data_IF_122207869301
#
_entry.id   IF_122207869301
#
_cell.length_a   1.000
_cell.length_b   1.000
_cell.length_c   1.000
_cell.angle_alpha   90.00
_cell.angle_beta   90.00
_cell.angle_gamma   90.00
#
_symmetry.space_group_name_H-M   'P 1'
#
loop_
_entity.id
_entity.type
_entity.pdbx_description
1 polymer ?
#
# COMPACT_ATOMS: atom_id res chain seq x y z
N UNK A 1 48.24 -14.97 -7.59
CA UNK A 1 48.29 -14.40 -6.53
C UNK A 1 46.46 -14.32 -6.81
N UNK A 2 45.25 -14.81 -5.51
CA UNK A 2 44.65 -14.73 -6.04
C UNK A 2 43.80 -13.69 -5.07
N UNK A 3 43.47 -12.08 -6.03
CA UNK A 3 42.76 -11.29 -5.65
C UNK A 3 41.77 -12.01 -4.79
N UNK A 4 41.57 -11.59 -3.43
CA UNK A 4 40.90 -12.27 -2.01
C UNK A 4 39.70 -10.83 -2.63
N UNK A 5 38.52 -11.36 -2.96
CA UNK A 5 37.44 -10.45 -3.29
C UNK A 5 36.77 -9.95 -1.91
N UNK A 6 37.54 -8.85 -1.51
CA UNK A 6 36.92 -8.25 -0.23
C UNK A 6 35.53 -7.30 -0.18
N UNK A 7 34.86 -8.51 0.27
CA UNK A 7 33.20 -8.06 -0.01
C UNK A 7 33.16 -7.05 0.93
N UNK A 8 32.72 -5.60 1.13
CA UNK A 8 32.48 -4.61 1.82
C UNK A 8 31.84 -4.87 2.77
N UNK A 9 31.66 -4.58 3.58
CA UNK A 9 31.23 -4.75 4.93
C UNK A 9 29.61 -3.90 5.05
N UNK A 10 29.23 -2.99 4.19
CA UNK A 10 28.59 -2.49 3.89
C UNK A 10 27.15 -3.53 3.21
N UNK A 11 27.73 -4.00 2.08
CA UNK A 11 27.08 -5.03 1.33
C UNK A 11 26.61 -6.31 1.99
N UNK A 12 27.70 -6.86 2.97
CA UNK A 12 27.39 -8.40 4.01
C UNK A 12 25.79 -7.86 4.84
N UNK A 13 26.79 -6.63 5.32
CA UNK A 13 25.35 -5.56 6.19
C UNK A 13 23.76 -5.85 5.24
N UNK A 14 23.98 -5.00 4.58
CA UNK A 14 22.98 -4.95 3.48
C UNK A 14 21.98 -6.00 2.84
N UNK A 15 22.49 -7.51 2.61
CA UNK A 15 22.16 -8.82 2.50
C UNK A 15 21.44 -9.03 3.95
N UNK A 16 22.40 -8.84 4.73
CA UNK A 16 21.67 -9.30 6.09
C UNK A 16 20.06 -8.34 6.25
N UNK A 17 20.54 -7.11 6.53
CA UNK A 17 19.02 -6.63 6.73
C UNK A 17 18.00 -6.73 5.10
N UNK A 18 18.26 -7.04 4.28
CA UNK A 18 17.07 -7.17 3.45
C UNK A 18 16.04 -8.56 3.54
N UNK A 19 17.10 -9.31 4.43
CA UNK A 19 16.17 -10.56 4.70
C UNK A 19 15.38 -10.54 6.11
N UNK A 20 15.24 -9.48 7.05
CA UNK A 20 14.66 -8.94 7.92
C UNK A 20 12.81 -8.38 7.85
N UNK A 21 12.31 -9.24 8.49
CA UNK A 21 10.66 -8.45 8.33
C UNK A 21 10.66 -7.30 8.76
N UNK A 22 10.11 -6.35 7.68
CA UNK A 22 9.46 -4.67 7.75
C UNK A 22 9.87 -3.94 9.27
N UNK A 23 8.51 -5.11 10.19
CA UNK A 23 8.27 -4.68 11.58
C UNK A 23 9.68 -4.43 12.10
N UNK A 24 10.91 -5.62 12.20
CA UNK A 24 12.38 -5.28 12.70
C UNK A 24 12.73 -4.72 12.53
N UNK A 25 12.79 -4.05 10.79
CA UNK A 25 13.43 -2.43 10.27
C UNK A 25 13.17 -1.30 11.06
N UNK A 26 11.66 -1.55 11.18
CA UNK A 26 11.25 -0.35 12.05
C UNK A 26 11.91 0.03 13.27
N UNK A 27 11.93 -0.97 14.05
CA UNK A 27 12.39 -0.99 15.31
C UNK A 27 13.87 -0.47 15.22
N UNK A 28 14.59 -0.89 14.36
CA UNK A 28 15.78 -0.62 14.15
C UNK A 28 16.15 1.00 13.76
N UNK A 29 15.15 1.52 12.95
CA UNK A 29 15.11 3.17 12.88
C UNK A 29 15.77 3.52 14.17
N UNK A 30 15.83 3.11 15.47
CA UNK A 30 16.03 3.73 16.67
C UNK A 30 17.22 3.65 17.27
N UNK A 31 17.92 2.28 16.48
CA UNK A 31 19.21 2.27 17.04
C UNK A 31 20.70 2.53 16.61
N UNK A 32 20.35 3.05 15.44
CA UNK A 32 20.96 4.17 14.74
C UNK A 32 20.71 4.97 13.57
N UNK A 33 21.14 6.49 13.31
CA UNK A 33 21.05 7.44 12.40
C UNK A 33 21.41 6.73 10.80
N UNK A 34 22.60 6.33 11.32
CA UNK A 34 22.98 5.21 9.56
C UNK A 34 21.94 4.39 9.33
N UNK A 35 21.41 3.58 10.01
CA UNK A 35 19.95 2.38 10.05
C UNK A 35 19.17 3.26 9.44
N UNK A 36 18.61 3.92 10.39
CA UNK A 36 17.47 5.07 9.45
C UNK A 36 17.69 5.64 8.09
N UNK A 37 18.78 5.98 7.87
CA UNK A 37 19.09 6.54 6.40
C UNK A 37 19.11 5.44 5.49
N UNK A 38 19.84 4.80 6.12
CA UNK A 38 19.83 3.16 5.07
C UNK A 38 18.13 3.09 4.72
N UNK A 39 17.54 2.51 5.21
CA UNK A 39 16.11 1.98 5.23
C UNK A 39 15.84 3.24 4.23
N UNK A 40 15.70 4.25 4.76
CA UNK A 40 14.57 5.71 3.92
C UNK A 40 15.35 5.59 2.66
N UNK A 41 16.70 5.07 2.13
CA UNK A 41 17.45 5.18 0.81
C UNK A 41 16.28 4.15 -0.14
N UNK A 42 15.47 4.66 -1.87
CA UNK A 42 14.92 3.89 -2.95
C UNK A 42 15.97 2.70 -3.13
N UNK A 43 16.70 2.47 -3.24
CA UNK A 43 17.60 1.27 -3.25
C UNK A 43 17.40 -0.03 -2.84
N UNK A 44 17.62 0.49 -1.17
CA UNK A 44 17.24 -0.34 -0.14
C UNK A 44 15.62 -0.83 0.10
N UNK A 45 14.46 -0.29 -0.21
CA UNK A 45 13.12 -0.16 -0.45
C UNK A 45 12.62 -1.09 -1.49
N UNK A 46 13.50 -0.71 -2.74
CA UNK A 46 13.80 -1.67 -3.67
C UNK A 46 14.03 -3.04 -3.76
N UNK A 47 15.27 -2.91 -2.63
CA UNK A 47 16.01 -4.57 -2.88
C UNK A 47 14.82 -5.48 -1.56
N UNK A 48 14.86 -4.76 -0.78
CA UNK A 48 13.71 -5.30 0.17
C UNK A 48 12.58 -5.59 -0.30
N UNK A 49 11.58 -4.95 -1.09
CA UNK A 49 10.06 -5.31 -1.59
C UNK A 49 10.32 -6.59 -2.89
N UNK A 50 11.74 -6.40 -3.67
CA UNK A 50 11.87 -7.57 -4.46
C UNK A 50 12.16 -8.94 -4.07
N UNK A 51 13.36 -8.88 -2.67
CA UNK A 51 13.41 -9.77 -1.56
C UNK A 51 12.14 -10.65 -1.10
N UNK A 52 10.44 -9.80 -0.33
CA UNK A 52 9.71 -9.92 -0.41
C UNK A 52 8.96 -11.14 -1.50
N UNK A 53 8.90 -10.32 -2.62
CA UNK A 53 7.99 -10.67 -3.74
C UNK A 53 8.38 -12.22 -3.64
N UNK A 54 9.96 -12.55 -3.72
CA UNK A 54 10.62 -13.97 -3.95
C UNK A 54 10.39 -14.62 -3.08
N UNK A 55 10.17 -14.40 -2.20
CA UNK A 55 9.57 -15.11 -0.70
C UNK A 55 8.69 -15.56 -0.93
N UNK A 56 8.19 -17.32 -0.64
CA UNK A 56 7.23 -17.63 -0.52
C UNK A 56 6.39 -17.90 0.84
N UNK A 57 7.01 -17.24 1.84
CA UNK A 57 6.50 -16.92 3.30
C UNK A 57 6.53 -15.76 3.71
N UNK A 58 6.28 -14.81 2.43
CA UNK A 58 6.09 -13.35 2.36
C UNK A 58 4.77 -13.29 2.05
N UNK A 59 4.03 -14.17 1.57
CA UNK A 59 2.91 -14.25 0.66
C UNK A 59 1.85 -13.60 2.20
N UNK A 60 0.83 -12.45 1.90
CA UNK A 60 -0.07 -12.04 3.20
C UNK A 60 -1.35 -11.88 2.47
N UNK A 61 -2.07 -12.30 3.02
CA UNK A 61 -3.55 -11.95 2.38
C UNK A 61 -4.21 -10.95 3.47
N UNK A 62 -4.98 -9.74 3.28
CA UNK A 62 -5.95 -8.90 4.12
C UNK A 62 -7.04 -8.82 3.72
N UNK A 63 -7.67 -8.65 4.89
CA UNK A 63 -9.30 -9.76 4.85
C UNK A 63 -10.11 -8.01 5.70
N UNK A 64 -10.31 -7.66 5.12
CA UNK A 64 -11.69 -6.79 5.99
C UNK A 64 -12.80 -7.46 5.88
N UNK A 65 -13.35 -6.85 7.31
CA UNK A 65 -14.57 -7.10 8.02
C UNK A 65 -15.31 -6.32 8.74
N UNK A 66 -16.45 -6.43 8.77
CA UNK A 66 -17.16 -5.33 9.50
C UNK A 66 -18.34 -5.78 10.20
N UNK A 67 -18.46 -6.43 11.59
CA UNK A 67 -19.44 -6.90 12.65
C UNK A 67 -20.38 -6.39 12.12
N UNK A 68 -21.87 -7.20 12.15
CA UNK A 68 -23.45 -6.38 11.97
C UNK A 68 -23.40 -5.52 12.96
N UNK A 69 -23.76 -4.69 13.04
CA UNK A 69 -24.16 -3.59 14.40
C UNK A 69 -23.54 -3.18 15.26
N UNK A 70 -22.17 -2.65 14.13
CA UNK A 70 -20.93 -1.64 14.89
C UNK A 70 -20.69 -1.04 13.62
N UNK A 71 -20.46 0.35 13.91
CA UNK A 71 -19.79 0.92 12.57
C UNK A 71 -18.23 0.56 12.86
N UNK A 72 -17.64 -0.11 13.06
CA UNK A 72 -16.33 -1.00 13.36
C UNK A 72 -16.15 -1.76 12.04
N UNK A 73 -15.42 -0.95 11.27
CA UNK A 73 -14.38 -1.89 10.55
C UNK A 73 -12.93 -2.39 10.69
N UNK A 74 -12.73 -3.55 10.63
CA UNK A 74 -11.32 -4.08 10.87
C UNK A 74 -10.50 -4.61 9.55
N UNK A 75 -9.20 -4.88 9.88
CA UNK A 75 -8.68 -5.28 8.96
C UNK A 75 -7.92 -6.74 10.16
N UNK A 76 -7.28 -7.40 8.70
CA UNK A 76 -6.85 -9.07 9.34
C UNK A 76 -5.78 -8.66 8.22
N UNK A 77 -4.57 -9.76 8.85
CA UNK A 77 -3.48 -10.07 7.96
C UNK A 77 -3.39 -11.36 8.23
N UNK A 78 -3.26 -12.34 7.35
CA UNK A 78 -2.96 -13.74 7.52
C UNK A 78 -2.10 -14.22 6.69
N UNK A 79 -1.05 -15.06 6.76
CA UNK A 79 -0.47 -15.79 5.52
C UNK A 79 -0.91 -16.60 4.45
N UNK A 80 -0.40 -16.56 3.94
CA UNK A 80 -0.60 -17.81 2.67
C UNK A 80 0.02 -18.86 2.14
N UNK A 81 1.21 -18.80 3.39
CA UNK A 81 2.17 -19.90 2.80
C UNK A 81 1.50 -21.41 3.62
N UNK A 82 1.35 -22.06 2.61
CA UNK A 82 0.66 -23.34 2.02
C UNK A 82 0.65 -24.54 4.10
N UNK A 83 2.29 -24.20 4.64
CA UNK A 83 2.34 -24.44 5.80
C UNK A 83 2.15 -24.19 6.83
N UNK A 84 1.21 -22.62 6.71
CA UNK A 84 1.17 -21.76 7.99
C UNK A 84 -0.14 -21.45 8.29
N UNK A 85 -1.55 -22.07 8.06
CA UNK A 85 -2.63 -21.72 7.91
C UNK A 85 -3.13 -22.36 9.11
N UNK A 86 -2.47 -21.42 10.30
CA UNK A 86 -2.87 -21.73 11.57
C UNK A 86 -4.09 -20.78 11.90
N UNK A 87 -5.05 -21.00 12.59
CA UNK A 87 -5.83 -19.70 12.66
C UNK A 87 -5.78 -19.16 13.95
N UNK A 88 -4.10 -19.09 14.54
CA UNK A 88 -3.50 -18.45 15.30
C UNK A 88 -2.33 -17.09 14.62
N UNK A 89 -2.81 -17.20 13.31
CA UNK A 89 -1.52 -16.51 12.31
C UNK A 89 -2.58 -15.01 11.48
N UNK A 90 -4.12 -15.00 12.33
CA UNK A 90 -4.73 -14.16 11.97
C UNK A 90 -4.39 -12.59 12.90
N UNK A 91 -3.57 -11.47 12.45
CA UNK A 91 -3.59 -10.68 12.93
C UNK A 91 -4.34 -8.87 13.02
N UNK A 92 -4.73 -8.55 13.28
CA UNK A 92 -5.44 -7.40 13.39
C UNK A 92 -4.47 -6.22 13.04
N UNK A 93 -4.72 -5.55 11.97
CA UNK A 93 -3.71 -4.76 11.26
C UNK A 93 -4.33 -2.88 11.81
N UNK A 94 -3.77 -2.06 12.90
CA UNK A 94 -4.20 -0.99 13.37
C UNK A 94 -4.04 -0.14 12.34
N UNK A 95 -5.08 0.58 12.32
CA UNK A 95 -5.26 2.07 11.41
C UNK A 95 -5.09 2.86 12.54
N UNK A 96 -4.20 3.84 12.67
CA UNK A 96 -4.07 5.16 13.74
C UNK A 96 -4.63 6.31 12.97
N UNK A 97 -4.63 6.33 11.20
CA UNK A 97 -4.35 7.87 10.56
C UNK A 97 -5.90 8.30 10.28
N UNK A 98 -6.59 8.30 10.87
CA UNK A 98 -8.26 8.89 10.89
C UNK A 98 -8.43 9.24 12.28
N UNK A 99 -8.68 10.15 12.68
CA UNK A 99 -9.71 10.54 14.11
C UNK A 99 -11.04 10.34 14.61
N UNK A 100 -11.48 9.57 12.99
CA UNK A 100 -13.33 9.35 13.21
C UNK A 100 -13.06 8.50 12.32
N UNK A 101 -14.26 7.61 13.43
CA UNK A 101 -14.70 6.64 12.92
C UNK A 101 -15.38 6.53 11.90
N UNK A 102 -15.17 5.75 10.70
CA UNK A 102 -15.48 5.60 9.67
C UNK A 102 -17.12 4.71 9.38
N UNK A 103 -17.84 4.68 8.56
CA UNK A 103 -18.88 4.00 8.78
C UNK A 103 -18.67 2.71 7.44
N UNK A 104 -17.62 3.21 6.49
CA UNK A 104 -17.36 1.64 5.66
C UNK A 104 -16.08 1.81 5.13
N UNK A 105 -16.04 0.48 4.44
CA UNK A 105 -14.61 0.76 3.62
C UNK A 105 -15.26 -0.27 2.55
N UNK A 106 -14.21 0.18 1.60
CA UNK A 106 -13.99 -0.70 0.31
C UNK A 106 -12.30 -0.54 -0.23
N UNK A 107 -11.93 -1.80 -0.80
CA UNK A 107 -11.09 -2.40 -1.09
C UNK A 107 -10.83 -2.53 -2.55
N UNK A 108 -10.09 -1.55 -3.03
CA UNK A 108 -9.85 -1.58 -4.83
C UNK A 108 -8.91 -2.57 -5.55
N UNK A 109 -7.75 -2.39 -4.83
CA UNK A 109 -6.65 -3.31 -5.72
C UNK A 109 -5.39 -2.92 -4.52
N UNK A 110 -4.45 -3.60 -4.55
CA UNK A 110 -3.19 -3.58 -4.39
C UNK A 110 -2.35 -3.88 -5.04
N UNK A 111 -0.86 -3.16 -4.89
CA UNK A 111 0.26 -2.99 -5.47
C UNK A 111 1.71 -2.78 -4.67
N UNK A 112 2.65 -3.57 -4.57
CA UNK A 112 3.53 -3.84 -3.69
C UNK A 112 3.52 -3.45 -2.41
N UNK A 113 2.56 -3.98 -1.90
CA UNK A 113 1.81 -4.06 -0.29
C UNK A 113 1.32 -2.88 0.17
N UNK A 114 1.06 -2.14 -0.43
CA UNK A 114 -0.12 -0.88 -1.05
C UNK A 114 -1.26 -1.09 -0.82
N UNK A 115 -2.44 -0.60 -0.92
CA UNK A 115 -3.36 -0.99 -1.18
C UNK A 115 -4.08 0.27 -1.04
N UNK A 116 -5.33 0.35 -2.61
CA UNK A 116 -6.05 1.63 -2.53
C UNK A 116 -7.68 1.29 -1.86
N UNK A 117 -7.93 2.60 -1.61
CA UNK A 117 -9.26 1.83 -0.33
C UNK A 117 -10.03 3.11 -0.52
N UNK A 118 -11.13 3.28 -0.29
CA UNK A 118 -12.16 4.14 -0.17
C UNK A 118 -13.10 3.28 1.48
N UNK A 119 -13.06 4.83 1.66
CA UNK A 119 -14.01 5.24 3.63
C UNK A 119 -14.97 5.77 3.42
N UNK A 120 -16.20 5.44 3.76
CA UNK A 120 -17.07 6.81 4.00
C UNK A 120 -17.02 6.94 5.42
N UNK A 121 -17.10 8.55 5.47
CA UNK A 121 -16.42 8.72 6.66
C UNK A 121 -18.48 9.75 7.32
N UNK A 122 -19.31 9.08 8.52
CA UNK A 122 -20.33 9.85 8.93
C UNK A 122 -21.84 8.87 8.40
N UNK A 123 -22.60 9.58 9.29
CA UNK A 123 -24.26 8.73 8.71
C UNK A 123 -25.17 8.82 7.75
N UNK A 124 -24.98 9.89 7.25
CA UNK A 124 -25.70 10.35 6.00
C UNK A 124 -25.01 10.34 4.65
N UNK A 125 -25.74 9.91 3.75
CA UNK A 125 -25.78 9.55 2.52
C UNK A 125 -24.84 10.32 1.40
N UNK A 126 -25.08 11.88 1.68
CA UNK A 126 -24.37 13.20 1.43
C UNK A 126 -23.19 13.04 1.49
N UNK A 127 -21.81 12.86 2.94
CA UNK A 127 -20.78 13.00 3.25
C UNK A 127 -19.70 11.98 2.02
N UNK A 128 -19.04 12.50 1.50
CA UNK A 128 -18.50 12.22 -0.18
C UNK A 128 -17.59 11.31 0.58
N UNK A 129 -17.20 10.26 0.28
CA UNK A 129 -16.28 9.11 0.40
C UNK A 129 -14.57 9.72 0.26
N UNK A 130 -13.90 8.91 0.72
CA UNK A 130 -12.55 9.76 0.60
C UNK A 130 -11.41 8.36 0.11
N UNK A 131 -10.77 8.68 -0.81
CA UNK A 131 -9.86 7.34 -1.72
C UNK A 131 -8.32 7.91 -0.65
N UNK A 132 -7.99 6.64 -0.61
CA UNK A 132 -6.59 6.66 0.23
C UNK A 132 -5.81 5.76 0.17
N UNK A 133 -4.62 6.05 -0.43
CA UNK A 133 -3.35 4.96 -0.32
C UNK A 133 -3.26 4.56 0.69
N UNK A 134 -2.81 3.08 1.44
CA UNK A 134 -2.28 3.02 2.64
C UNK A 134 -1.14 2.03 2.45
N UNK A 135 -0.43 1.92 3.37
CA UNK A 135 0.40 0.42 3.26
C UNK A 135 0.19 0.23 5.02
N UNK A 136 -0.24 -1.38 5.31
CA UNK A 136 -1.18 -1.90 6.63
C UNK A 136 0.36 -2.25 7.43
N UNK A 137 1.93 -2.18 6.68
CA UNK A 137 2.63 -2.98 7.79
C UNK A 137 3.69 -1.72 8.31
N UNK A 138 3.28 -0.38 7.98
CA UNK A 138 3.94 0.70 8.45
C UNK A 138 2.74 1.50 9.04
N UNK A 139 1.24 1.38 8.89
CA UNK A 139 0.17 1.95 9.54
C UNK A 139 0.03 3.44 8.89
N UNK A 140 1.04 4.48 7.99
CA UNK A 140 0.72 5.22 7.36
C UNK A 140 -0.08 5.25 6.04
N UNK A 141 -0.91 5.81 5.89
CA UNK A 141 -1.61 6.64 4.82
C UNK A 141 -1.50 7.71 4.22
N UNK A 142 -2.61 7.96 2.98
CA UNK A 142 -1.92 9.27 2.50
C UNK A 142 -3.73 9.56 1.57
N UNK A 143 -4.19 10.81 1.75
CA UNK A 143 -5.21 10.87 1.67
C UNK A 143 -5.09 11.45 -0.12
N UNK A 144 -6.25 10.54 -1.52
CA UNK A 144 -5.46 10.86 -2.64
C UNK A 144 -6.48 12.59 -2.73
N UNK A 145 -5.74 13.55 -3.58
CA UNK A 145 -6.73 14.18 -3.84
C UNK A 145 -8.20 14.50 -4.74
N UNK A 146 -8.71 15.41 -4.03
CA UNK A 146 -10.54 14.82 -4.35
C UNK A 146 -10.25 15.27 -6.07
N UNK A 147 -11.19 15.05 -7.11
CA UNK A 147 -11.52 15.62 -7.99
C UNK A 147 -13.85 15.89 -7.96
N UNK A 148 -13.66 17.09 -8.18
CA UNK A 148 -15.01 17.80 -7.95
C UNK A 148 -16.12 16.80 -8.78
N UNK A 149 -15.43 16.43 -10.05
CA UNK A 149 -16.27 15.50 -10.88
C UNK A 149 -16.60 13.86 -10.00
N UNK A 150 -15.87 13.90 -8.95
CA UNK A 150 -16.29 12.35 -8.29
C UNK A 150 -17.75 11.86 -7.89
N UNK A 151 -17.98 13.30 -7.56
CA UNK A 151 -19.82 13.40 -6.93
C UNK A 151 -20.93 12.78 -7.66
N UNK A 152 -20.22 13.06 -9.11
CA UNK A 152 -21.58 12.62 -10.10
C UNK A 152 -21.52 11.71 -10.63
N UNK A 153 -20.10 10.47 -10.58
CA UNK A 153 -20.44 9.46 -11.40
C UNK A 153 -19.77 8.36 -10.55
N UNK A 154 -19.75 7.03 -10.98
CA UNK A 154 -19.17 5.35 -10.22
C UNK A 154 -17.62 5.83 -11.19
N UNK A 155 -16.43 5.38 -10.72
CA UNK A 155 -15.62 5.39 -10.83
C UNK A 155 -15.17 3.55 -10.62
N UNK A 156 -14.37 2.96 -11.39
CA UNK A 156 -13.60 1.69 -10.97
C UNK A 156 -12.24 2.09 -10.96
N UNK A 157 -11.34 1.49 -9.72
CA UNK A 157 -9.80 2.68 -9.54
C UNK A 157 -8.83 0.72 -9.73
N UNK A 158 -7.91 1.37 -10.09
CA UNK A 158 -6.45 0.56 -10.84
C UNK A 158 -5.20 1.24 -10.25
N UNK A 159 -4.34 0.65 -9.19
CA UNK A 159 -2.70 0.41 -8.52
C UNK A 159 -1.61 0.10 -9.81
N UNK A 160 -0.77 1.15 -9.90
CA UNK A 160 0.24 0.27 -10.42
C UNK A 160 1.66 1.16 -10.41
N UNK A 161 2.49 0.19 -10.48
CA UNK A 161 4.08 0.85 -10.43
C UNK A 161 4.63 0.96 -11.86
N UNK A 162 5.03 2.26 -12.26
CA UNK A 162 5.53 1.95 -13.75
C UNK A 162 6.97 2.77 -13.32
N UNK A 163 7.73 1.21 -13.69
CA UNK A 163 9.08 1.34 -13.10
C UNK A 163 10.16 1.85 -14.01
N UNK A 164 9.38 2.96 -15.23
CA UNK A 164 10.12 3.86 -15.69
C UNK A 164 10.11 5.20 -15.34
N UNK A 165 8.90 5.71 -14.59
CA UNK A 165 9.29 6.75 -13.53
C UNK A 165 9.69 6.84 -12.15
N UNK A 166 10.01 5.43 -11.91
CA UNK A 166 10.03 5.40 -10.51
C UNK A 166 8.74 5.60 -9.64
N UNK A 167 7.73 5.61 -10.40
CA UNK A 167 6.06 6.05 -9.69
C UNK A 167 4.89 5.15 -9.70
N UNK A 168 4.48 5.70 -8.56
CA UNK A 168 2.89 4.85 -8.35
C UNK A 168 1.92 5.54 -9.39
N UNK A 169 1.19 4.79 -9.79
CA UNK A 169 0.05 5.42 -10.73
C UNK A 169 -1.18 4.47 -10.27
N UNK A 170 -2.59 6.14 -9.83
CA UNK A 170 -3.59 5.47 -9.47
C UNK A 170 -4.51 5.77 -10.76
N UNK A 171 -5.04 4.47 -11.69
CA UNK A 171 -5.85 4.59 -12.68
C UNK A 171 -7.29 4.49 -12.03
N UNK A 172 -8.38 5.71 -12.56
CA UNK A 172 -10.10 5.78 -12.55
C UNK A 172 -10.61 5.57 -13.78
N UNK A 173 -11.50 4.64 -13.99
CA UNK A 173 -11.90 4.65 -14.94
C UNK A 173 -13.81 4.42 -14.76
N UNK A 174 -14.53 5.90 -15.54
CA UNK A 174 -15.90 5.63 -15.15
C UNK A 174 -16.60 4.64 -15.73
N UNK A 175 -17.49 4.05 -15.29
CA UNK A 175 -18.27 2.88 -15.07
C UNK A 175 -19.10 2.95 -16.48
N UNK A 176 -19.81 4.06 -16.43
CA UNK A 176 -21.14 4.44 -17.29
C UNK A 176 -20.22 4.77 -19.03
N UNK A 177 -19.23 5.28 -19.22
CA UNK A 177 -18.23 5.65 -19.64
C UNK A 177 -18.63 7.24 -20.63
N UNK A 178 -19.34 7.67 -19.64
CA UNK A 178 -19.83 9.04 -19.54
C UNK A 178 -19.22 10.38 -19.10
N UNK A 179 -18.24 10.15 -18.03
CA UNK A 179 -17.27 10.74 -17.33
C UNK A 179 -15.76 10.44 -18.52
N UNK A 180 -14.79 11.42 -18.49
CA UNK A 180 -12.90 10.80 -18.65
C UNK A 180 -12.33 10.17 -17.41
N UNK A 181 -11.41 9.05 -18.28
CA UNK A 181 -10.67 8.12 -17.63
C UNK A 181 -9.90 8.89 -17.47
N UNK A 182 -9.22 8.62 -16.08
CA UNK A 182 -7.91 10.15 -15.53
C UNK A 182 -6.89 9.10 -14.79
N UNK A 183 -5.98 9.66 -14.95
CA UNK A 183 -4.54 8.59 -13.86
C UNK A 183 -3.44 9.41 -12.85
N UNK A 184 -3.95 9.28 -11.53
CA UNK A 184 -2.94 9.88 -10.78
C UNK A 184 -1.74 9.43 -11.02
N UNK A 185 -0.78 10.39 -11.08
CA UNK A 185 0.56 10.67 -10.11
C UNK A 185 1.06 10.64 -9.03
N UNK A 186 1.79 9.43 -8.05
CA UNK A 186 1.38 9.83 -7.01
C UNK A 186 2.72 11.25 -6.37
N UNK A 187 3.86 10.82 -7.07
CA UNK A 187 5.02 11.79 -7.05
C UNK A 187 4.72 13.18 -7.21
N UNK A 188 3.49 13.19 -8.26
CA UNK A 188 3.53 15.17 -8.53
C UNK A 188 1.95 15.35 -7.81
N UNK A 189 1.61 14.13 -7.29
CA UNK A 189 -0.32 14.48 -6.72
C UNK A 189 -0.94 15.46 -7.67
N UNK A 190 -0.61 14.88 -8.70
CA UNK A 190 -2.04 15.43 -10.00
C UNK A 190 -2.67 14.43 -10.73
N UNK A 191 -3.74 14.75 -11.44
CA UNK A 191 -4.51 13.92 -12.02
C UNK A 191 -3.99 14.77 -13.46
N UNK A 192 -4.52 13.59 -14.19
CA UNK A 192 -4.38 14.16 -16.07
C UNK A 192 -5.44 12.85 -16.48
N UNK A 193 -6.12 13.48 -17.53
CA UNK A 193 -7.02 13.06 -18.52
C UNK A 193 -6.50 11.90 -19.24
N UNK A 194 -6.77 10.92 -19.25
CA UNK A 194 -6.37 9.66 -20.45
C UNK A 194 -7.44 9.43 -21.55
N UNK A 195 -7.10 9.27 -22.99
CA UNK A 195 -7.78 9.01 -23.94
C UNK A 195 -8.48 7.39 -23.77
N UNK A 196 -9.40 7.73 -23.22
CA UNK A 196 -9.92 5.97 -23.16
C UNK A 196 -9.82 5.54 -24.96
N UNK A 197 -9.31 4.24 -24.75
CA UNK A 197 -9.37 3.09 -26.05
C UNK A 197 -10.46 3.32 -26.99
N UNK A 198 -10.85 4.02 -28.22
CA UNK A 198 -12.21 4.05 -28.83
C UNK A 198 -13.31 2.61 -28.89
N UNK A 199 -14.38 2.80 -28.02
CA UNK A 199 -15.25 1.67 -27.33
C UNK A 199 -15.47 0.49 -28.90
#
# INVERSE_FOLDING_TARGET
>A
MAMGTHIPEEEILMDILTKLPVKSLFRFKCVSKSWKTLFSKPYFKKKHLNHAKNQTDSQKLLIGASSSGKTDFNFYCTSLSPNRLLVNDIHKVFWQSISEPFSGCKVYCCCDALFLIEIWTGLSRDEPSMILLWNPTTSESVVLPRLESSLEHEYTYGLGYDSTSDNYKVLRIDKEGDALDEILALKSGSWREICSPSK
#
